data_IF_696444022075
#
_entry.id   IF_696444022075
#
_cell.length_a   1.000
_cell.length_b   1.000
_cell.length_c   1.000
_cell.angle_alpha   90.00
_cell.angle_beta   90.00
_cell.angle_gamma   90.00
#
_symmetry.space_group_name_H-M   'P 1'
#
loop_
_entity.id
_entity.type
_entity.pdbx_description
1 polymer ?
#
# COMPACT_ATOMS: atom_id res chain seq x y z
N UNK A 1 37.72 -14.05 1.50
CA UNK A 1 37.32 -12.74 0.67
C UNK A 1 36.15 -14.22 -0.20
N UNK A 2 34.90 -14.21 0.22
CA UNK A 2 33.68 -15.40 -0.51
C UNK A 2 32.62 -14.65 -1.48
N UNK A 3 32.77 -14.35 -2.58
CA UNK A 3 31.95 -13.83 -3.55
C UNK A 3 30.48 -14.26 -2.81
N UNK A 4 29.89 -13.27 -2.43
CA UNK A 4 28.28 -13.21 -2.35
C UNK A 4 27.29 -13.31 -3.30
N UNK A 5 26.69 -14.48 -3.96
CA UNK A 5 25.74 -14.72 -4.86
C UNK A 5 24.72 -13.63 -5.02
N UNK A 6 23.93 -13.58 -6.23
CA UNK A 6 23.02 -12.64 -6.10
C UNK A 6 22.07 -12.97 -5.22
N UNK A 7 21.46 -12.08 -4.00
CA UNK A 7 20.24 -12.21 -3.34
C UNK A 7 19.12 -12.37 -4.83
N UNK A 8 18.42 -13.35 -4.97
CA UNK A 8 17.39 -13.68 -6.03
C UNK A 8 16.50 -13.56 -5.33
N UNK A 9 16.10 -12.42 -5.94
CA UNK A 9 14.75 -11.75 -5.68
C UNK A 9 13.44 -13.02 -5.81
N UNK A 10 12.68 -13.28 -4.43
CA UNK A 10 11.99 -14.68 -4.83
C UNK A 10 10.99 -14.37 -5.75
N UNK A 11 11.40 -15.00 -6.91
CA UNK A 11 10.51 -15.37 -7.86
C UNK A 11 9.17 -15.74 -7.70
N UNK A 12 8.21 -15.05 -6.59
CA UNK A 12 7.01 -15.59 -6.57
C UNK A 12 5.79 -14.97 -7.53
N UNK A 13 6.93 -14.18 -8.49
CA UNK A 13 5.83 -14.39 -10.24
C UNK A 13 5.22 -15.70 -10.71
N UNK A 14 4.10 -15.82 -10.07
CA UNK A 14 3.26 -16.93 -10.78
C UNK A 14 1.85 -17.53 -10.22
N UNK A 15 1.44 -16.30 -10.92
CA UNK A 15 -0.29 -16.20 -10.65
C UNK A 15 -0.62 -16.07 -12.00
N UNK A 16 -2.42 -16.35 -12.42
CA UNK A 16 -2.69 -15.80 -13.63
C UNK A 16 -3.24 -14.56 -13.78
N UNK A 17 -3.06 -13.91 -12.73
CA UNK A 17 -3.41 -12.28 -12.21
C UNK A 17 -2.29 -11.77 -11.16
N UNK A 18 -1.44 -10.99 -11.87
CA UNK A 18 0.04 -10.59 -10.88
C UNK A 18 -0.25 -9.15 -11.28
N UNK A 19 -0.22 -8.51 -10.21
CA UNK A 19 -0.02 -6.75 -10.74
C UNK A 19 0.66 -5.91 -9.09
N UNK A 20 1.76 -4.72 -9.45
CA UNK A 20 1.62 -4.24 -8.40
C UNK A 20 1.03 -3.48 -8.30
N UNK A 21 0.59 -2.48 -6.94
CA UNK A 21 0.09 -0.75 -6.78
C UNK A 21 1.48 0.11 -5.14
N UNK A 22 0.94 0.97 -5.65
CA UNK A 22 1.99 1.82 -4.00
C UNK A 22 1.15 2.29 -3.26
N UNK A 23 1.62 2.37 -1.92
CA UNK A 23 0.90 3.16 -0.63
C UNK A 23 2.13 3.96 -0.44
N UNK A 24 2.14 5.25 0.26
CA UNK A 24 2.69 6.44 0.54
C UNK A 24 1.42 6.49 1.96
N UNK A 25 1.59 6.74 2.73
CA UNK A 25 0.89 7.14 4.24
C UNK A 25 2.20 8.13 4.80
N UNK A 26 0.72 9.13 4.99
CA UNK A 26 2.20 10.96 5.50
C UNK A 26 1.02 11.31 6.60
N UNK A 27 1.56 11.42 7.64
CA UNK A 27 0.88 11.79 9.02
C UNK A 27 1.28 13.40 8.94
N UNK A 28 0.92 14.07 10.10
CA UNK A 28 1.30 15.16 9.68
C UNK A 28 2.69 15.60 9.00
N UNK A 29 2.69 15.56 7.88
CA UNK A 29 3.64 15.73 7.07
C UNK A 29 5.01 14.56 6.81
N UNK A 30 5.14 13.60 7.81
CA UNK A 30 6.06 13.05 7.99
C UNK A 30 5.57 11.79 7.19
N UNK A 31 6.67 10.88 6.48
CA UNK A 31 6.18 9.85 6.12
C UNK A 31 5.96 8.52 7.40
N UNK A 32 5.32 7.59 7.11
CA UNK A 32 5.11 7.01 8.30
C UNK A 32 5.35 5.40 7.34
N UNK A 33 5.82 4.61 7.45
CA UNK A 33 6.50 3.16 7.24
C UNK A 33 5.47 2.20 6.85
N UNK A 34 4.60 1.69 5.46
CA UNK A 34 4.15 0.42 5.21
C UNK A 34 4.62 -0.86 5.80
N UNK A 35 4.46 -1.73 6.89
CA UNK A 35 5.04 -2.99 7.00
C UNK A 35 5.47 -3.87 5.79
N UNK A 36 6.06 -4.13 6.13
CA UNK A 36 6.73 -5.72 5.42
C UNK A 36 5.66 -6.58 5.76
N UNK A 37 5.86 -7.96 4.93
CA UNK A 37 4.61 -8.95 5.44
C UNK A 37 3.66 -8.73 5.94
N UNK A 38 2.80 -7.82 5.41
CA UNK A 38 1.28 -7.66 5.20
C UNK A 38 1.04 -8.75 4.41
N UNK A 39 -0.33 -9.89 5.21
CA UNK A 39 -1.13 -10.92 4.34
C UNK A 39 -0.29 -11.81 4.23
N UNK A 40 1.03 -12.10 5.20
CA UNK A 40 2.42 -13.28 4.87
C UNK A 40 2.55 -13.98 6.32
N UNK A 41 2.07 -15.26 6.25
CA UNK A 41 2.45 -16.26 7.49
C UNK A 41 3.72 -16.97 6.66
N UNK A 42 4.71 -16.41 7.48
CA UNK A 42 5.65 -16.92 7.43
C UNK A 42 6.15 -18.73 7.78
N UNK A 43 5.75 -19.34 8.64
CA UNK A 43 5.45 -20.29 9.49
C UNK A 43 4.95 -21.90 8.90
N UNK A 44 3.70 -20.74 7.78
CA UNK A 44 2.84 -21.73 7.38
C UNK A 44 3.21 -21.71 5.72
N UNK A 45 4.55 -20.87 5.31
CA UNK A 45 4.37 -20.69 3.52
C UNK A 45 3.54 -20.44 3.34
N UNK A 46 2.12 -19.02 3.47
CA UNK A 46 1.14 -18.57 3.19
C UNK A 46 0.98 -17.25 2.55
N UNK A 47 0.85 -17.06 1.99
CA UNK A 47 0.49 -16.06 1.11
C UNK A 47 -1.46 -15.32 1.29
N UNK A 48 -1.60 -14.23 1.71
CA UNK A 48 -3.12 -13.61 1.54
C UNK A 48 -2.45 -13.31 -0.43
N UNK A 49 -3.55 -13.18 -1.48
CA UNK A 49 -3.83 -13.07 -2.61
C UNK A 49 -3.17 -11.22 -2.84
N UNK A 50 -3.24 -10.48 -2.02
CA UNK A 50 -2.61 -9.15 -1.80
C UNK A 50 -1.93 -9.41 -0.77
N UNK A 51 -0.71 -8.75 -0.93
CA UNK A 51 0.50 -9.17 0.61
C UNK A 51 1.47 -7.77 0.21
N UNK A 52 2.18 -7.53 1.17
CA UNK A 52 4.02 -6.99 0.82
C UNK A 52 4.90 -7.42 1.08
N UNK A 53 6.00 -7.81 0.53
CA UNK A 53 7.18 -8.36 0.78
C UNK A 53 8.23 -7.76 1.44
N UNK A 54 8.29 -6.10 1.34
CA UNK A 54 8.94 -5.34 1.91
C UNK A 54 8.30 -3.90 2.93
N UNK A 55 9.27 -3.37 3.15
CA UNK A 55 8.94 -2.12 3.56
C UNK A 55 8.63 -0.80 2.90
N UNK A 56 8.52 -0.80 1.41
CA UNK A 56 8.59 -0.13 0.82
C UNK A 56 7.06 0.25 0.53
N UNK A 57 6.13 -0.23 1.05
CA UNK A 57 4.43 0.32 0.35
C UNK A 57 4.39 -0.34 -0.96
N UNK A 58 5.05 -1.45 -1.71
CA UNK A 58 4.96 -2.07 -2.63
C UNK A 58 3.92 -3.18 -2.56
N UNK A 59 2.40 -2.93 -2.67
CA UNK A 59 1.28 -4.04 -2.70
C UNK A 59 1.49 -5.20 -3.92
N UNK A 60 1.41 -6.11 -3.22
CA UNK A 60 1.45 -7.39 -4.34
C UNK A 60 0.45 -7.83 -4.20
N UNK A 61 -0.53 -7.70 -6.03
CA UNK A 61 -1.73 -9.08 -5.88
C UNK A 61 -1.27 -10.05 -6.97
N UNK A 62 -1.38 -11.17 -6.28
CA UNK A 62 -1.02 -12.28 -6.62
C UNK A 62 -2.35 -13.60 -6.65
N UNK A 63 -2.68 -13.69 -7.47
CA UNK A 63 -4.37 -14.72 -7.76
C UNK A 63 -4.29 -15.25 -8.91
N UNK A 64 -5.08 -16.66 -8.99
CA UNK A 64 -5.33 -17.37 -9.81
C UNK A 64 -6.33 -17.27 -10.65
N UNK A 65 -6.87 -16.02 -9.94
CA UNK A 65 -8.09 -15.42 -11.53
C UNK A 65 -7.83 -13.87 -11.40
N UNK A 66 -8.56 -13.32 -12.31
CA UNK A 66 -8.65 -11.73 -12.39
C UNK A 66 -10.01 -11.14 -11.46
N UNK A 67 -9.59 -10.65 -10.11
CA UNK A 67 -10.68 -10.05 -9.34
C UNK A 67 -10.83 -8.75 -9.34
N UNK A 68 -11.68 -7.89 -8.60
CA UNK A 68 -11.67 -6.44 -8.25
C UNK A 68 -10.69 -6.32 -6.78
N UNK A 69 -9.38 -5.64 -6.27
CA UNK A 69 -8.77 -5.69 -5.31
C UNK A 69 -9.00 -3.88 -4.82
N UNK A 70 -9.08 -3.59 -3.38
CA UNK A 70 -9.35 -1.98 -3.58
C UNK A 70 -8.39 -2.06 -1.84
N UNK A 71 -7.88 -0.81 -1.30
CA UNK A 71 -6.73 -0.54 -0.86
C UNK A 71 -7.39 -1.01 1.05
N UNK A 72 -8.79 -1.13 1.05
CA UNK A 72 -9.36 -1.26 2.36
C UNK A 72 -8.73 -3.22 2.88
N UNK A 73 -8.76 -4.20 1.47
CA UNK A 73 -8.06 -5.57 1.98
C UNK A 73 -6.99 -5.48 2.27
N UNK A 74 -5.78 -4.31 2.16
CA UNK A 74 -4.68 -4.73 2.67
C UNK A 74 -4.80 -3.83 4.17
N UNK A 75 -5.37 -3.34 4.07
CA UNK A 75 -6.08 -2.55 5.70
C UNK A 75 -6.73 -3.44 6.71
N UNK A 76 -6.92 -4.35 6.34
CA UNK A 76 -7.82 -5.66 7.25
C UNK A 76 -6.65 -6.64 7.28
N UNK A 77 -5.54 -7.06 6.20
CA UNK A 77 -4.28 -7.77 6.20
C UNK A 77 -3.47 -7.03 7.69
N UNK A 78 -3.28 -5.64 7.38
CA UNK A 78 -2.31 -5.25 8.72
C UNK A 78 -3.59 -4.89 9.91
N UNK A 79 -4.48 -4.97 9.77
CA UNK A 79 -5.46 -5.31 11.62
C UNK A 79 -5.53 -3.34 11.83
N UNK A 80 -5.58 -2.83 10.54
CA UNK A 80 -5.66 -0.79 10.98
C UNK A 80 -6.69 -0.43 9.86
N UNK A 81 -7.76 0.09 10.84
CA UNK A 81 -9.23 0.79 10.36
C UNK A 81 -8.26 1.55 9.62
N UNK A 82 -9.66 1.20 8.78
CA UNK A 82 -9.65 2.35 7.42
C UNK A 82 -10.84 2.66 6.80
N UNK A 83 -11.29 4.02 7.02
CA UNK A 83 -12.70 4.39 6.42
C UNK A 83 -12.19 6.18 5.96
N UNK A 84 -13.42 6.78 5.57
CA UNK A 84 -13.11 8.11 4.97
C UNK A 84 -12.89 8.83 6.05
N UNK A 85 -13.10 8.84 7.19
CA UNK A 85 -12.81 9.23 8.50
C UNK A 85 -11.33 9.19 9.68
N UNK A 86 -10.89 8.36 9.25
CA UNK A 86 -9.92 7.11 10.35
C UNK A 86 -9.33 6.31 9.09
N UNK A 87 -7.72 6.66 10.25
CA UNK A 87 -6.91 5.61 9.41
C UNK A 87 -6.51 5.35 10.83
N UNK A 88 -5.81 3.56 11.01
CA UNK A 88 -6.03 3.41 12.26
C UNK A 88 -6.23 4.22 13.44
N UNK A 89 -5.59 4.83 14.53
CA UNK A 89 -6.22 5.26 15.54
C UNK A 89 -6.87 6.98 14.95
N UNK A 90 -6.00 7.51 13.95
CA UNK A 90 -5.93 9.07 13.47
C UNK A 90 -7.51 9.08 13.23
N UNK A 91 -8.39 10.07 13.48
CA UNK A 91 -9.62 9.96 13.30
C UNK A 91 -9.65 11.74 12.98
N UNK A 92 -10.45 12.01 11.70
CA UNK A 92 -10.37 13.21 10.80
C UNK A 92 -11.73 13.74 12.31
N UNK A 93 -11.14 14.77 13.10
CA UNK A 93 -11.47 15.63 14.40
C UNK A 93 -10.26 16.58 14.76
N UNK A 94 -10.82 17.68 15.75
CA UNK A 94 -9.48 18.46 15.85
C UNK A 94 -8.83 19.13 15.49
N UNK A 95 -9.76 19.29 14.21
CA UNK A 95 -8.96 20.12 13.03
C UNK A 95 -7.61 19.63 11.97
N UNK A 96 -8.16 18.44 12.19
CA UNK A 96 -7.21 17.23 11.48
C UNK A 96 -8.21 16.91 10.41
N UNK A 97 -7.83 16.25 9.13
CA UNK A 97 -8.39 15.54 8.32
C UNK A 97 -7.73 14.31 7.36
N UNK A 98 -8.05 12.94 7.08
CA UNK A 98 -7.58 12.35 6.19
C UNK A 98 -8.03 12.64 4.65
N UNK A 99 -7.29 13.01 4.08
CA UNK A 99 -7.35 12.91 2.55
C UNK A 99 -6.31 11.66 1.53
N UNK A 100 -6.93 11.27 0.92
CA UNK A 100 -6.14 9.97 -0.17
C UNK A 100 -5.95 10.99 -1.67
N UNK A 101 -5.31 10.42 -2.03
CA UNK A 101 -4.59 10.58 -3.50
C UNK A 101 -4.35 8.93 -4.37
N UNK A 102 -4.70 9.41 -5.22
CA UNK A 102 -4.64 8.81 -6.55
C UNK A 102 -3.79 9.40 -7.61
N UNK A 103 -2.45 8.88 -8.00
CA UNK A 103 -1.72 9.75 -8.97
C UNK A 103 -1.35 10.83 -9.15
N UNK A 104 -0.79 11.04 -7.41
CA UNK A 104 -0.43 12.52 -6.89
C UNK A 104 -2.20 13.58 -6.93
N UNK A 105 -3.79 13.08 -7.67
CA UNK A 105 -4.83 14.01 -7.68
C UNK A 105 -5.47 13.46 -6.57
N UNK A 106 -6.14 14.35 -6.19
CA UNK A 106 -7.11 14.18 -4.41
C UNK A 106 -8.17 13.23 -4.79
N UNK A 107 -8.61 12.52 -4.50
CA UNK A 107 -10.12 11.88 -4.64
C UNK A 107 -10.78 12.06 -2.96
N UNK A 108 -12.20 11.23 -3.81
CA UNK A 108 -13.33 11.69 -2.24
C UNK A 108 -13.63 10.32 -2.22
N UNK A 109 -14.27 10.67 -1.16
CA UNK A 109 -15.05 9.01 -0.86
C UNK A 109 -14.39 8.84 0.03
N UNK A 110 -14.75 7.40 0.69
CA UNK A 110 -14.09 6.36 1.33
C UNK A 110 -12.98 5.26 0.74
N UNK A 111 -11.16 6.23 1.26
CA UNK A 111 -10.22 5.48 0.91
C UNK A 111 -9.75 3.86 0.81
N UNK A 112 -10.78 3.24 1.70
CA UNK A 112 -10.66 1.85 1.97
C UNK A 112 -11.89 1.02 0.12
N UNK A 113 -11.81 2.01 -0.28
CA UNK A 113 -12.77 1.45 -1.64
C UNK A 113 -11.70 2.07 -2.57
N UNK A 114 -10.75 2.18 -2.39
CA UNK A 114 -9.55 2.63 -3.69
C UNK A 114 -9.45 1.55 -4.38
N UNK A 115 -9.52 1.72 -5.90
CA UNK A 115 -9.49 0.13 -6.62
C UNK A 115 -8.13 -0.11 -6.68
N UNK A 116 -7.38 -1.02 -6.64
CA UNK A 116 -5.90 -0.98 -6.86
C UNK A 116 -5.75 -1.99 -8.34
N UNK A 117 -4.84 -1.23 -9.14
CA UNK A 117 -4.84 -1.57 -10.57
C UNK A 117 -3.10 -1.33 -10.79
N UNK A 118 -2.46 -2.19 -11.75
CA UNK A 118 -1.08 -2.36 -11.92
C UNK A 118 -0.34 -0.58 -12.08
N UNK A 119 0.35 -0.67 -11.17
CA UNK A 119 1.19 0.39 -11.15
C UNK A 119 0.78 1.94 -10.52
N UNK A 120 -0.75 1.81 -9.78
CA UNK A 120 -1.09 2.77 -9.33
C UNK A 120 -0.30 3.56 -8.26
N UNK A 121 -0.22 4.51 -7.48
CA UNK A 121 0.06 5.30 -7.09
C UNK A 121 -0.64 5.72 -5.88
N UNK A 122 -0.50 5.49 -4.46
CA UNK A 122 -1.47 6.30 -3.67
C UNK A 122 -0.90 6.79 -2.41
N UNK A 123 -1.55 7.97 -2.16
CA UNK A 123 -0.73 8.54 -0.88
C UNK A 123 -2.15 8.84 -0.32
N UNK A 124 -1.98 8.43 1.23
CA UNK A 124 -3.10 8.24 2.55
C UNK A 124 -2.48 9.45 2.84
N UNK A 125 -2.90 10.97 3.74
CA UNK A 125 -2.26 12.01 3.92
C UNK A 125 -2.74 12.26 5.00
N UNK A 126 -3.08 12.42 6.73
CA UNK A 126 -3.69 12.92 8.13
C UNK A 126 -2.83 14.10 8.33
N UNK A 127 -3.57 15.30 8.63
CA UNK A 127 -3.13 15.99 9.21
C UNK A 127 -3.93 17.34 9.24
N UNK A 128 -3.31 18.52 9.87
CA UNK A 128 -4.21 20.03 9.44
C UNK A 128 -4.39 19.93 7.97
N UNK A 129 -5.77 20.87 7.61
CA UNK A 129 -6.21 20.86 6.28
C UNK A 129 -5.19 22.05 4.88
N UNK A 130 -4.62 22.85 5.82
CA UNK A 130 -3.16 22.75 4.99
C UNK A 130 -1.85 23.20 5.35
N UNK A 131 -1.73 22.12 5.63
CA UNK A 131 -0.43 20.86 5.83
C UNK A 131 0.13 21.05 4.53
N UNK A 132 1.65 21.07 4.10
CA UNK A 132 2.54 21.22 3.13
C UNK A 132 3.05 19.71 3.10
N UNK A 133 2.42 18.99 1.77
CA UNK A 133 2.89 17.64 1.82
C UNK A 133 3.22 17.82 0.46
N UNK A 134 4.70 17.33 -0.37
CA UNK A 134 4.57 16.82 -1.78
C UNK A 134 4.06 15.58 -2.08
N UNK A 135 2.61 15.72 -2.43
CA UNK A 135 2.15 14.23 -2.48
C UNK A 135 2.94 13.74 -3.84
N UNK A 136 3.30 12.11 -4.03
CA UNK A 136 3.44 11.34 -4.77
C UNK A 136 2.70 11.20 -6.10
N UNK A 137 2.84 11.40 -7.00
CA UNK A 137 2.14 11.20 -8.48
C UNK A 137 2.44 9.57 -9.04
N UNK A 138 3.55 9.31 -8.63
CA UNK A 138 4.57 7.97 -9.39
C UNK A 138 5.06 7.12 -8.47
N UNK A 139 5.12 5.70 -8.25
CA UNK A 139 6.30 5.12 -7.62
C UNK A 139 7.63 4.39 -8.80
N UNK A 140 8.51 4.56 -8.71
CA UNK A 140 9.58 3.79 -9.20
C UNK A 140 9.27 2.16 -8.87
N UNK A 141 8.88 1.59 -9.80
CA UNK A 141 8.54 0.40 -9.28
C UNK A 141 9.99 -0.65 -10.06
N UNK A 142 10.54 -1.55 -9.79
CA UNK A 142 11.73 -2.31 -9.97
C UNK A 142 11.27 -3.47 -11.07
N UNK A 143 12.47 -3.95 -11.86
CA UNK A 143 12.11 -4.54 -13.10
C UNK A 143 11.58 -6.08 -12.16
N UNK A 144 10.31 -6.62 -12.59
CA UNK A 144 9.31 -7.06 -12.38
C UNK A 144 8.12 -6.82 -11.61
N UNK A 145 8.52 -5.34 -11.12
CA UNK A 145 7.41 -5.21 -10.18
C UNK A 145 6.27 -4.55 -11.40
#
# INVERSE_FOLDING_TARGET
MLPWGPVAGLAMEGTAYHFHSHLDVIVDGRPVQVPANLGVDLAARKWSELHTHDASGVIHIEAPAKRRYVLGQLFNEWDVRLNARQVGGLKAAGGKRLAAYVDGKRVSGNPAAIELTAHREIALVYGAPDIKVKVPSSYAFSLGD
#
